data_IF_454906387594
#
_entry.id   IF_454906387594
#
_cell.length_a   1.000
_cell.length_b   1.000
_cell.length_c   1.000
_cell.angle_alpha   90.00
_cell.angle_beta   90.00
_cell.angle_gamma   90.00
#
_symmetry.space_group_name_H-M   'P 1'
#
loop_
_entity.id
_entity.type
_entity.pdbx_description
1 polymer ?
#
# COMPACT_ATOMS: atom_id res chain seq x y z
N UNK A 1 -9.78 16.04 21.65
CA UNK A 1 -9.97 14.94 21.68
C UNK A 1 -8.37 14.63 21.43
N UNK A 2 -7.63 13.58 22.40
CA UNK A 2 -6.33 13.06 22.41
C UNK A 2 -6.53 11.51 21.16
N UNK A 3 -6.33 11.72 20.08
CA UNK A 3 -6.72 10.52 19.59
C UNK A 3 -5.47 9.39 19.94
N UNK A 4 -6.00 8.30 20.93
CA UNK A 4 -5.04 7.58 20.66
C UNK A 4 -4.15 6.98 19.92
N UNK A 5 -3.16 6.34 19.69
CA UNK A 5 -2.25 5.96 18.65
C UNK A 5 -2.61 4.35 18.86
N UNK A 6 -3.49 3.76 17.13
CA UNK A 6 -3.41 2.75 17.04
C UNK A 6 -2.36 2.01 16.80
N UNK A 7 -2.14 0.88 18.06
CA UNK A 7 -0.98 0.47 18.29
C UNK A 7 -0.42 -1.06 17.48
N UNK A 8 -1.40 -0.74 16.73
CA UNK A 8 -1.24 -2.22 15.47
C UNK A 8 -2.02 -1.66 14.39
N UNK A 9 -1.72 -2.42 12.87
CA UNK A 9 -2.55 -2.54 11.94
C UNK A 9 -3.42 -3.47 12.38
N UNK A 10 -5.19 -2.63 11.66
CA UNK A 10 -6.04 -3.10 11.06
C UNK A 10 -6.46 -3.29 9.66
N UNK A 11 -7.18 -4.32 9.33
CA UNK A 11 -7.69 -3.80 7.68
C UNK A 11 -9.40 -4.07 8.53
N UNK A 12 -9.77 -3.66 7.62
CA UNK A 12 -11.28 -3.12 7.30
C UNK A 12 -12.18 -4.32 6.26
N UNK A 13 -11.44 -3.93 5.27
CA UNK A 13 -11.81 -5.21 4.20
C UNK A 13 -10.77 -5.35 2.89
N UNK A 14 -10.93 -6.00 1.61
CA UNK A 14 -10.09 -6.28 0.38
C UNK A 14 -11.03 -6.44 -0.52
N UNK A 15 -9.72 -5.94 -1.68
CA UNK A 15 -10.75 -6.24 -3.08
C UNK A 15 -10.28 -6.61 -4.37
N UNK A 16 -10.29 -7.37 -5.21
CA UNK A 16 -9.50 -7.46 -6.83
C UNK A 16 -9.35 -6.25 -7.33
N UNK A 17 -8.36 -5.85 -7.45
CA UNK A 17 -8.50 -4.25 -7.95
C UNK A 17 -7.22 -4.44 -9.75
N UNK A 18 -7.84 -4.05 -10.29
CA UNK A 18 -7.24 -4.18 -11.74
C UNK A 18 -6.36 -2.36 -12.11
N UNK A 19 -6.82 -1.53 -11.57
CA UNK A 19 -5.80 -0.26 -12.03
C UNK A 19 -5.00 0.45 -11.24
N UNK A 20 -4.96 0.07 -9.99
CA UNK A 20 -4.00 0.78 -8.64
C UNK A 20 -3.13 0.19 -8.73
N UNK A 21 -2.39 -0.67 -9.53
CA UNK A 21 -1.18 -1.18 -10.13
C UNK A 21 -1.53 -1.87 -11.15
N UNK A 22 -0.56 -1.22 -12.47
CA UNK A 22 -0.84 -1.03 -13.83
C UNK A 22 -0.30 -2.69 -14.20
N UNK A 23 -1.04 -3.49 -15.02
CA UNK A 23 -0.59 -4.50 -15.36
C UNK A 23 -0.78 -6.02 -14.65
N UNK A 24 -1.26 -5.86 -13.16
CA UNK A 24 -1.39 -6.72 -12.24
C UNK A 24 -2.93 -6.30 -11.63
N UNK A 25 -3.66 -8.11 -11.54
CA UNK A 25 -4.40 -8.20 -10.63
C UNK A 25 -4.07 -8.70 -9.18
N UNK A 26 -4.59 -7.48 -8.66
CA UNK A 26 -3.90 -7.17 -7.05
C UNK A 26 -5.17 -7.55 -6.12
N UNK A 27 -4.46 -8.38 -5.07
CA UNK A 27 -5.42 -8.66 -3.65
C UNK A 27 -5.23 -6.95 -2.86
N UNK A 28 -5.86 -6.22 -3.15
CA UNK A 28 -5.66 -5.02 -1.69
C UNK A 28 -6.61 -4.86 -0.83
N UNK A 29 -5.93 -4.68 0.54
CA UNK A 29 -6.47 -4.89 1.68
C UNK A 29 -6.24 -3.39 2.02
N UNK A 30 -7.18 -2.87 2.43
CA UNK A 30 -7.60 -1.58 2.97
C UNK A 30 -7.57 -1.18 4.79
N UNK A 31 -6.40 -0.73 4.83
CA UNK A 31 -5.99 -0.58 6.22
C UNK A 31 -6.57 0.80 7.06
N UNK A 32 -6.77 0.60 8.05
CA UNK A 32 -7.46 1.62 8.81
C UNK A 32 -6.26 2.36 9.69
N UNK A 33 -7.06 2.95 10.78
CA UNK A 33 -6.28 4.36 11.67
C UNK A 33 -5.27 5.30 10.86
N UNK A 34 -5.48 4.94 9.32
CA UNK A 34 -5.07 6.34 8.79
C UNK A 34 -4.59 7.76 9.45
N UNK A 35 -3.69 8.29 9.75
CA UNK A 35 -3.41 9.46 10.03
C UNK A 35 -3.25 11.12 9.43
N UNK A 36 -3.06 10.37 7.79
CA UNK A 36 -3.22 11.52 7.32
C UNK A 36 -3.49 12.45 7.03
N UNK A 37 -5.27 12.42 7.62
CA UNK A 37 -6.50 13.32 7.34
C UNK A 37 -6.02 14.02 5.99
N UNK A 38 -6.30 13.36 5.00
CA UNK A 38 -6.75 14.18 3.62
C UNK A 38 -8.02 14.77 3.23
N UNK A 39 -8.05 16.26 2.95
CA UNK A 39 -9.11 16.65 2.74
C UNK A 39 -10.14 15.77 1.50
N UNK A 40 -11.30 15.51 1.45
CA UNK A 40 -11.98 14.92 -0.06
C UNK A 40 -11.24 13.45 -0.03
N UNK A 41 -10.56 12.84 1.08
CA UNK A 41 -10.09 10.83 0.75
C UNK A 41 -11.22 10.61 0.58
N UNK A 42 -11.42 9.40 -0.71
CA UNK A 42 -12.46 8.66 -1.15
C UNK A 42 -12.69 7.63 0.24
N UNK A 43 -11.26 7.19 1.06
CA UNK A 43 -11.44 6.59 2.13
C UNK A 43 -11.38 7.09 3.48
N UNK A 44 -12.13 7.84 3.79
CA UNK A 44 -12.02 8.65 4.81
C UNK A 44 -12.51 7.95 6.34
N UNK A 45 -13.31 7.44 5.86
CA UNK A 45 -13.52 5.85 6.82
C UNK A 45 -12.45 4.91 7.18
N UNK A 46 -11.65 5.02 6.86
CA UNK A 46 -10.11 4.53 7.38
C UNK A 46 -9.45 5.61 8.13
N UNK A 47 -10.07 6.35 8.80
CA UNK A 47 -9.35 7.21 9.85
C UNK A 47 -9.36 6.57 11.30
N UNK A 48 -10.29 6.05 11.25
CA UNK A 48 -11.22 5.81 12.49
C UNK A 48 -10.38 3.52 13.11
N UNK A 49 -10.34 3.95 14.03
CA UNK A 49 -9.94 2.61 14.91
C UNK A 49 -11.22 1.91 14.55
N UNK A 50 -11.11 0.93 13.56
CA UNK A 50 -12.19 0.24 12.85
C UNK A 50 -11.36 -1.30 12.45
N UNK A 51 -12.16 -2.10 11.89
CA UNK A 51 -11.64 -3.62 11.57
C UNK A 51 -11.11 -4.29 12.51
N UNK A 52 -10.04 -5.17 11.98
CA UNK A 52 -9.48 -6.62 12.83
C UNK A 52 -7.89 -6.42 12.45
N UNK A 53 -6.97 -7.22 13.22
CA UNK A 53 -5.59 -7.13 13.66
C UNK A 53 -5.51 -7.83 12.37
N UNK A 54 -4.27 -6.32 11.50
CA UNK A 54 -4.09 -7.35 9.91
C UNK A 54 -2.64 -8.37 11.12
N UNK A 55 -2.61 -9.32 11.43
CA UNK A 55 -1.41 -10.48 11.69
C UNK A 55 -0.71 -10.71 10.04
N UNK A 56 0.47 -11.60 10.13
CA UNK A 56 1.21 -12.29 9.72
C UNK A 56 0.15 -13.75 9.27
N UNK A 57 -0.35 -14.35 10.12
CA UNK A 57 -1.67 -15.58 9.54
C UNK A 57 -2.28 -15.23 8.99
N UNK A 58 -2.82 -13.84 9.37
CA UNK A 58 -4.38 -13.54 8.52
C UNK A 58 -3.73 -13.12 7.30
N UNK A 59 -2.74 -12.12 6.89
CA UNK A 59 -2.09 -11.56 5.58
C UNK A 59 -1.89 -13.33 4.78
N UNK A 60 -1.17 -14.05 5.29
CA UNK A 60 -0.89 -15.52 4.79
C UNK A 60 -2.23 -16.11 4.18
N UNK A 61 -3.37 -16.50 5.19
CA UNK A 61 -4.68 -16.97 4.80
C UNK A 61 -5.53 -16.06 3.80
N UNK A 62 -5.17 -14.45 3.82
CA UNK A 62 -5.86 -14.04 2.79
C UNK A 62 -5.43 -14.26 1.22
N UNK A 63 -3.96 -13.63 1.38
CA UNK A 63 -3.55 -14.39 0.16
C UNK A 63 -3.32 -15.96 -0.34
N UNK A 64 -3.12 -16.63 0.43
CA UNK A 64 -3.59 -18.36 0.00
C UNK A 64 -5.02 -18.30 -0.61
N UNK A 65 -6.09 -17.44 -0.11
CA UNK A 65 -7.20 -17.37 -0.42
C UNK A 65 -7.32 -17.09 -2.19
N UNK A 66 -6.87 -16.80 -2.96
CA UNK A 66 -6.52 -15.98 -4.19
C UNK A 66 -5.19 -16.41 -5.45
N UNK A 67 -4.35 -16.84 -4.17
CA UNK A 67 -3.23 -17.43 -5.03
C UNK A 67 -2.38 -17.47 -6.26
N UNK A 68 -3.64 -18.37 -6.64
CA UNK A 68 -3.29 -18.89 -8.19
C UNK A 68 -4.35 -18.15 -9.11
N UNK A 69 -5.11 -16.75 -8.55
CA UNK A 69 -5.85 -15.71 -9.45
C UNK A 69 -5.34 -14.56 -9.45
N UNK A 70 -4.34 -13.79 -8.55
CA UNK A 70 -3.56 -12.73 -8.19
C UNK A 70 -1.86 -12.79 -8.97
N UNK A 71 -1.38 -11.90 -9.63
CA UNK A 71 -0.09 -10.93 -9.37
C UNK A 71 0.41 -10.50 -8.59
N UNK A 72 -0.21 -9.76 -7.23
CA UNK A 72 0.73 -8.42 -6.41
C UNK A 72 -0.92 -9.09 -5.66
N UNK A 73 -0.20 -8.70 -4.17
CA UNK A 73 -0.68 -7.79 -3.16
C UNK A 73 0.09 -7.17 -2.38
N UNK A 74 -0.78 -5.63 -1.99
CA UNK A 74 -0.83 -4.58 -1.84
C UNK A 74 -1.68 -4.63 0.01
N UNK A 75 -1.20 -3.61 0.90
CA UNK A 75 -1.30 -3.00 1.48
C UNK A 75 -1.80 -1.36 1.13
N UNK A 76 -3.06 -1.06 1.75
CA UNK A 76 -3.61 0.16 1.56
C UNK A 76 -4.03 0.97 2.12
N UNK A 77 -2.42 1.68 2.50
CA UNK A 77 -2.91 2.40 4.75
C UNK A 77 -1.60 2.12 5.29
N UNK A 78 -2.09 2.11 6.48
CA UNK A 78 -0.70 1.76 7.41
C UNK A 78 0.26 2.52 8.13
N UNK A 79 -0.03 3.72 7.56
CA UNK A 79 0.84 5.00 7.64
C UNK A 79 1.24 5.33 9.32
N UNK A 80 0.13 4.67 10.18
CA UNK A 80 0.13 4.71 11.95
C UNK A 80 1.42 3.53 12.04
N UNK A 81 1.92 2.57 11.35
CA UNK A 81 2.98 1.90 11.88
C UNK A 81 3.76 1.66 9.76
N UNK A 82 4.82 2.50 9.57
CA UNK A 82 5.28 1.88 8.94
C UNK A 82 6.05 0.73 8.80
N UNK A 83 7.11 0.27 9.79
CA UNK A 83 7.62 -0.58 10.40
C UNK A 83 6.87 -1.74 9.96
N UNK A 84 5.83 -2.31 10.15
CA UNK A 84 4.74 -3.25 10.62
C UNK A 84 4.26 -3.69 9.33
N UNK A 85 4.14 -2.44 8.79
CA UNK A 85 3.73 -2.88 6.60
C UNK A 85 4.30 -3.31 5.99
N UNK A 86 6.15 -2.76 6.23
CA UNK A 86 7.29 -3.32 5.20
C UNK A 86 7.43 -4.88 6.01
N UNK A 87 7.28 -5.12 7.01
CA UNK A 87 7.94 -6.24 7.87
C UNK A 87 6.55 -7.53 7.49
N UNK A 88 5.81 -7.21 7.47
CA UNK A 88 4.57 -7.84 6.85
C UNK A 88 4.81 -8.21 5.12
N UNK A 89 4.67 -7.34 4.43
CA UNK A 89 5.24 -7.52 2.91
C UNK A 89 6.74 -7.89 2.60
N UNK A 90 7.65 -8.01 3.23
CA UNK A 90 8.76 -8.40 3.32
C UNK A 90 8.74 -9.60 3.42
N UNK A 91 7.82 -10.64 4.88
CA UNK A 91 7.83 -11.55 4.73
C UNK A 91 7.10 -12.37 3.74
N UNK A 92 6.41 -11.69 3.10
CA UNK A 92 4.86 -12.54 2.09
C UNK A 92 6.13 -12.57 0.87
N UNK A 93 6.90 -11.22 0.32
CA UNK A 93 7.31 -11.65 -0.72
C UNK A 93 8.63 -12.69 -0.73
N UNK A 94 9.11 -12.85 0.90
CA UNK A 94 10.13 -14.05 0.96
C UNK A 94 9.42 -15.22 1.24
N UNK A 95 8.20 -15.26 1.46
CA UNK A 95 7.67 -16.74 1.36
C UNK A 95 6.94 -17.12 -0.02
N UNK A 96 6.84 -16.20 -1.27
CA UNK A 96 6.43 -16.48 -2.23
C UNK A 96 7.63 -16.35 -3.45
N UNK A 97 8.64 -16.16 -2.57
CA UNK A 97 10.33 -16.26 -3.35
C UNK A 97 10.24 -15.43 -4.88
N UNK A 98 9.34 -14.26 -4.52
CA UNK A 98 9.16 -13.37 -5.48
C UNK A 98 8.76 -13.53 -6.73
N UNK A 99 7.46 -14.55 -6.54
CA UNK A 99 6.87 -14.97 -7.49
C UNK A 99 5.46 -13.80 -7.33
N UNK A 100 4.91 -13.47 -5.98
CA UNK A 100 4.29 -12.91 -5.76
C UNK A 100 4.54 -10.77 -5.78
N UNK A 101 3.94 -10.44 -6.30
CA UNK A 101 4.71 -9.48 -5.96
C UNK A 101 3.85 -8.03 -4.75
N UNK A 102 4.56 -7.35 -4.42
CA UNK A 102 4.03 -6.81 -3.24
C UNK A 102 3.98 -5.19 -3.65
N UNK A 103 3.06 -4.27 -3.06
CA UNK A 103 2.54 -2.60 -3.04
C UNK A 103 2.23 -2.07 -1.69
N UNK A 104 2.65 -0.82 -1.86
CA UNK A 104 2.13 -0.16 -0.65
C UNK A 104 1.53 1.28 -1.31
N UNK A 105 0.53 1.57 -0.68
CA UNK A 105 -0.01 2.34 -1.18
C UNK A 105 0.10 3.79 0.30
N UNK A 106 1.35 4.73 0.24
CA UNK A 106 0.90 5.56 1.52
C UNK A 106 0.87 6.89 0.98
N UNK A 107 0.25 7.60 1.79
CA UNK A 107 -0.12 9.16 2.06
C UNK A 107 1.26 10.28 2.54
N UNK A 108 2.72 9.28 2.74
CA UNK A 108 3.30 10.48 3.14
C UNK A 108 4.36 10.40 1.91
N UNK A 109 5.43 10.91 2.13
CA UNK A 109 6.21 11.47 1.31
C UNK A 109 7.22 11.18 1.69
N UNK A 110 8.10 10.00 2.61
CA UNK A 110 8.99 9.91 2.99
C UNK A 110 9.68 8.24 2.21
N UNK A 111 10.05 8.62 1.83
CA UNK A 111 11.34 7.01 1.24
C UNK A 111 11.72 5.99 2.63
N UNK A 112 11.68 4.87 2.49
CA UNK A 112 11.92 3.92 3.03
C UNK A 112 13.81 3.46 2.58
N UNK A 113 14.37 2.79 3.27
CA UNK A 113 15.74 2.71 2.60
C UNK A 113 15.54 1.78 1.68
N UNK A 114 16.60 1.97 0.77
CA UNK A 114 16.85 1.02 -0.39
C UNK A 114 17.02 -0.40 0.06
N UNK A 115 17.50 -0.80 1.12
CA UNK A 115 17.61 -2.18 1.47
C UNK A 115 16.17 -2.61 1.69
N UNK A 116 15.12 -1.71 2.89
CA UNK A 116 14.10 -1.70 2.66
C UNK A 116 13.18 -2.12 1.66
N UNK A 117 13.15 -1.10 0.70
CA UNK A 117 12.23 -1.13 -0.33
C UNK A 117 12.72 -2.54 -1.06
N UNK A 118 14.14 -3.06 -1.57
CA UNK A 118 14.35 -4.27 -2.06
C UNK A 118 13.70 -5.69 -1.45
N UNK A 119 13.91 -5.43 -0.07
CA UNK A 119 13.29 -6.51 0.52
C UNK A 119 11.68 -6.99 0.51
N UNK A 120 10.82 -5.75 0.80
CA UNK A 120 9.60 -6.05 1.47
C UNK A 120 8.86 -5.45 -0.46
N UNK A 121 9.13 -4.49 -1.60
CA UNK A 121 8.23 -3.88 -2.23
C UNK A 121 8.62 -4.36 -3.77
N UNK A 122 7.46 -4.23 -4.85
CA UNK A 122 8.40 -4.49 -6.20
C UNK A 122 7.19 -3.22 -6.32
N UNK A 123 6.29 -2.60 -5.82
CA UNK A 123 5.73 -1.14 -5.93
C UNK A 123 5.72 -0.04 -4.80
N UNK A 124 5.74 0.97 -5.18
CA UNK A 124 5.19 2.11 -3.82
C UNK A 124 4.76 3.21 -4.45
N UNK A 125 3.33 3.57 -3.49
CA UNK A 125 2.59 4.57 -4.26
C UNK A 125 3.14 5.75 -3.02
N UNK A 126 3.47 7.35 -2.95
CA UNK A 126 3.87 8.20 -1.94
C UNK A 126 3.13 9.09 -2.22
N UNK A 127 2.53 9.89 -1.42
CA UNK A 127 2.18 11.32 -1.30
C UNK A 127 0.65 11.32 -0.77
N UNK A 128 0.17 12.52 -0.04
CA UNK A 128 -1.25 12.42 0.91
C UNK A 128 -1.92 13.37 -0.68
N UNK A 129 -3.23 12.52 -0.51
CA UNK A 129 -4.05 13.48 -1.49
C UNK A 129 -4.45 14.74 -1.22
N UNK A 130 -4.26 16.00 -2.34
CA UNK A 130 -4.61 16.97 -2.41
C UNK A 130 -5.58 17.47 -3.22
N UNK A 131 -7.03 17.20 -3.12
CA UNK A 131 -8.18 17.72 -4.29
C UNK A 131 -7.75 18.87 -4.93
N UNK A 132 -7.15 19.73 -4.74
CA UNK A 132 -6.19 21.25 -6.10
C UNK A 132 -5.61 20.04 -6.95
N UNK A 133 -4.94 19.30 -6.77
CA UNK A 133 -3.99 18.40 -7.83
C UNK A 133 -4.44 16.91 -8.43
N UNK A 134 -5.21 16.53 -7.66
CA UNK A 134 -6.46 15.52 -7.96
C UNK A 134 -5.17 13.88 -7.72
N UNK A 135 -6.43 13.11 -8.32
CA UNK A 135 -5.76 11.88 -7.73
C UNK A 135 -4.20 11.29 -8.95
N UNK A 136 -3.73 10.49 -9.03
CA UNK A 136 -3.01 9.49 -9.60
C UNK A 136 -3.07 9.64 -11.17
N UNK A 137 -4.05 9.50 -11.52
CA UNK A 137 -4.32 9.95 -13.58
C UNK A 137 -4.60 11.25 -13.72
N UNK A 138 -4.44 12.74 -12.53
CA UNK A 138 -4.28 13.78 -12.88
C UNK A 138 -3.03 14.01 -13.59
N UNK A 139 -2.67 14.83 -14.31
CA UNK A 139 -1.38 14.98 -14.75
C UNK A 139 -0.25 15.88 -13.81
N UNK A 140 -1.37 16.66 -13.05
CA UNK A 140 -0.44 17.82 -12.25
C UNK A 140 -0.66 17.60 -10.82
N UNK A 141 -1.12 15.86 -10.21
CA UNK A 141 -1.16 15.43 -9.29
C UNK A 141 0.52 15.44 -8.44
N UNK A 142 0.51 15.62 -7.41
CA UNK A 142 1.89 15.48 -6.35
C UNK A 142 2.02 13.94 -5.76
N UNK A 143 0.96 13.11 -6.04
CA UNK A 143 1.01 11.60 -6.14
C UNK A 143 2.27 11.00 -7.12
N UNK A 144 2.73 9.91 -6.31
CA UNK A 144 4.06 9.63 -7.28
C UNK A 144 4.01 7.89 -6.91
N UNK A 145 3.95 7.27 -8.48
CA UNK A 145 3.99 5.87 -8.19
C UNK A 145 5.45 4.98 -8.73
N UNK A 146 5.81 4.44 -7.95
CA UNK A 146 7.37 4.04 -8.10
C UNK A 146 7.40 2.07 -8.51
N UNK A 147 8.04 1.52 -9.50
CA UNK A 147 8.35 0.53 -9.29
C UNK A 147 10.05 0.45 -8.48
N UNK A 148 10.14 -0.12 -7.92
CA UNK A 148 11.18 -0.32 -6.76
C UNK A 148 11.97 -1.71 -8.13
N UNK A 149 13.25 -1.64 -8.38
CA UNK A 149 14.17 -2.64 -8.95
C UNK A 149 15.19 -3.04 -8.25
N UNK A 150 15.61 -3.88 -9.00
CA UNK A 150 16.61 -4.95 -7.80
C UNK A 150 17.36 -4.38 -7.06
N UNK A 151 17.81 -3.42 -7.22
CA UNK A 151 18.86 -2.45 -6.12
C UNK A 151 18.32 -1.88 -5.35
N UNK A 152 16.99 -1.86 -5.19
CA UNK A 152 16.04 -1.38 -4.13
C UNK A 152 16.09 0.71 -4.59
N UNK A 153 16.16 0.95 -5.57
CA UNK A 153 15.95 2.19 -6.34
C UNK A 153 14.32 2.48 -6.89
N UNK A 154 13.91 3.77 -6.66
CA UNK A 154 12.67 3.53 -7.05
C UNK A 154 12.61 4.50 -8.54
N UNK A 155 11.68 3.76 -9.07
CA UNK A 155 11.77 4.39 -10.99
C UNK A 155 10.02 4.94 -10.77
N UNK A 156 10.44 6.44 -11.04
CA UNK A 156 8.89 6.73 -11.09
C UNK A 156 8.14 5.91 -12.27
N UNK A 157 7.18 5.79 -12.40
CA UNK A 157 6.03 5.18 -13.47
C UNK A 157 4.81 5.68 -13.25
N UNK A 158 4.23 7.31 -12.99
CA UNK A 158 3.53 7.60 -12.47
C UNK A 158 2.28 7.64 -14.13
N UNK A 159 2.74 8.12 -15.01
CA UNK A 159 2.82 8.56 -16.48
C UNK A 159 1.85 7.18 -16.67
N UNK A 160 2.06 6.14 -16.33
CA UNK A 160 1.38 5.08 -16.67
C UNK A 160 -0.25 5.30 -16.32
N UNK A 161 -0.65 6.02 -15.50
CA UNK A 161 -2.24 6.46 -15.15
C UNK A 161 -2.59 7.68 -15.96
N UNK A 162 -1.83 8.39 -16.53
CA UNK A 162 -2.25 9.12 -17.34
C UNK A 162 -2.73 8.56 -18.82
N UNK A 163 -4.04 8.93 -18.67
CA UNK A 163 -4.60 8.64 -20.51
C UNK A 163 -4.23 9.47 -21.55
#
# INVERSE_FOLDING_TARGET
MIAYPCPMLKYVNYDIVFQEFPDEVTLAINLSCCPNGCIGCHSAYLRGDVGEELTWERLLALTESYAGNITCVSLMGGDNDPASVLELLARLKKHYAGKLKTGWYSGRTWEPSAESLRESLDYLKLGPYLAALGPLNSRDTNQRFYRVNPKGELEDETFRFWK
#
